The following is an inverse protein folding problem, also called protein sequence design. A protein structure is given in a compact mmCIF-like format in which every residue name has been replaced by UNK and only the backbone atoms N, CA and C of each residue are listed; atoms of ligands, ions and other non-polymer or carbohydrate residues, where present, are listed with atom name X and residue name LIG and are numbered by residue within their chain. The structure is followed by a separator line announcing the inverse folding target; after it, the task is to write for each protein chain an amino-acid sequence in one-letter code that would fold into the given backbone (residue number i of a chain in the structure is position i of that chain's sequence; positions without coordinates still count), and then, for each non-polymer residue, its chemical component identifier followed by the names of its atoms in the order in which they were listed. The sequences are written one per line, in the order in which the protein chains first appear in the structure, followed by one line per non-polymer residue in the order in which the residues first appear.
data_IF_022281074131
#
_entry.id   IF_022281074131
#
_cell.length_a   1.000
_cell.length_b   1.000
_cell.length_c   1.000
_cell.angle_alpha   90.00
_cell.angle_beta   90.00
_cell.angle_gamma   90.00
#
_symmetry.space_group_name_H-M   'P 1'
#
loop_
_entity.id
_entity.type
_entity.pdbx_description
1 polymer ?
#
# COMPACT_ATOMS: atom_id res chain seq x y z
N UNK A 1 -18.88 8.54 -2.96
CA UNK A 1 -17.48 8.08 -3.42
C UNK A 1 -16.67 8.09 -2.47
N UNK A 2 -15.79 6.74 -2.58
CA UNK A 2 -14.94 6.53 -1.53
C UNK A 2 -13.66 7.70 -1.67
N UNK A 3 -12.93 8.17 -0.36
CA UNK A 3 -11.95 9.53 -0.28
C UNK A 3 -10.63 9.13 -0.84
N UNK A 4 -10.21 9.95 -1.14
CA UNK A 4 -8.35 9.26 -1.61
C UNK A 4 -7.77 8.69 -0.40
N UNK A 5 -8.24 9.55 0.66
CA UNK A 5 -6.81 9.28 1.87
C UNK A 5 -7.88 8.06 2.50
N UNK A 6 -8.76 7.88 2.48
CA UNK A 6 -8.70 6.24 2.56
C UNK A 6 -8.26 5.21 2.23
N UNK A 7 -7.84 5.50 0.80
CA UNK A 7 -7.48 4.51 0.03
C UNK A 7 -5.58 4.88 0.24
N UNK A 8 -5.30 6.15 0.52
CA UNK A 8 -4.19 6.23 0.79
C UNK A 8 -3.62 5.22 1.85
N UNK A 9 -4.41 5.46 3.22
CA UNK A 9 -4.40 5.01 4.15
C UNK A 9 -4.28 3.49 4.03
N UNK A 10 -5.32 2.89 3.25
CA UNK A 10 -5.12 1.59 3.08
C UNK A 10 -4.19 0.56 2.46
N UNK A 11 -3.85 1.68 1.28
CA UNK A 11 -2.21 1.23 0.43
C UNK A 11 -0.86 1.34 1.30
N UNK A 12 -1.38 2.58 2.38
CA UNK A 12 0.07 2.28 3.02
C UNK A 12 -0.11 1.00 4.25
N UNK A 13 -1.12 0.47 5.05
CA UNK A 13 -1.23 -0.22 6.06
C UNK A 13 -1.01 -1.68 5.16
N UNK A 14 -1.48 -1.54 4.20
CA UNK A 14 -1.10 -3.17 2.79
C UNK A 14 0.07 -3.34 2.96
N UNK A 15 0.86 -2.46 1.96
CA UNK A 15 2.19 -2.25 1.79
C UNK A 15 3.63 -2.53 3.06
N UNK A 16 3.28 -1.83 4.19
CA UNK A 16 4.00 -2.05 4.94
C UNK A 16 3.76 -3.18 6.07
N UNK A 17 2.46 -3.92 5.94
CA UNK A 17 2.27 -4.96 6.56
C UNK A 17 2.87 -5.94 5.33
N UNK A 18 2.67 -5.76 4.46
CA UNK A 18 3.48 -7.09 3.31
C UNK A 18 5.02 -6.86 3.65
N UNK A 19 5.53 -5.86 3.66
CA UNK A 19 6.85 -5.44 3.81
C UNK A 19 7.25 -5.94 5.47
N UNK A 20 6.71 -6.10 6.40
CA UNK A 20 6.96 -7.10 7.93
C UNK A 20 6.53 -8.15 7.90
N UNK A 21 5.65 -8.83 7.03
CA UNK A 21 5.86 -9.96 6.69
C UNK A 21 7.10 -11.16 6.07
N UNK A 22 7.99 -10.09 5.46
CA UNK A 22 8.78 -11.45 5.27
C UNK A 22 9.97 -10.88 5.88
N UNK A 23 10.43 -10.01 6.87
CA UNK A 23 10.93 -9.44 7.54
C UNK A 23 11.40 -9.98 9.00
N UNK A 24 12.02 -10.22 9.45
CA UNK A 24 12.47 -10.83 10.84
C UNK A 24 11.57 -10.08 12.22
N UNK A 25 10.90 -11.19 12.63
CA UNK A 25 9.97 -10.88 14.00
C UNK A 25 10.12 -9.69 14.70
N UNK A 26 9.30 -8.72 14.81
CA UNK A 26 9.49 -7.70 15.35
C UNK A 26 10.13 -6.32 15.21
N UNK A 27 10.47 -6.57 13.81
CA UNK A 27 11.02 -5.48 12.74
C UNK A 27 9.89 -4.43 12.81
N UNK A 28 10.23 -3.41 12.90
CA UNK A 28 9.48 -1.98 12.98
C UNK A 28 9.80 -1.33 11.79
N UNK A 29 8.49 -0.83 10.93
CA UNK A 29 8.46 0.33 9.89
C UNK A 29 7.89 1.70 10.23
N UNK A 30 8.62 1.96 9.41
CA UNK A 30 8.41 4.05 9.37
C UNK A 30 8.18 3.90 7.49
N UNK A 31 7.26 4.51 7.31
CA UNK A 31 6.57 5.06 6.17
C UNK A 31 7.36 5.99 6.01
N UNK A 32 8.42 6.24 5.11
CA UNK A 32 9.22 7.27 4.74
C UNK A 32 8.66 8.31 3.67
N UNK A 33 7.81 7.49 2.52
CA UNK A 33 6.97 8.32 1.59
C UNK A 33 6.14 7.07 0.88
N UNK A 34 5.17 7.75 0.73
CA UNK A 34 3.66 7.26 0.12
C UNK A 34 3.27 8.09 -1.38
N UNK A 35 3.80 7.57 -2.67
CA UNK A 35 3.32 8.29 -3.84
C UNK A 35 1.64 7.23 -3.87
N UNK A 36 0.24 8.09 -4.30
CA UNK A 36 -0.73 7.40 -4.73
C UNK A 36 -1.00 7.90 -6.31
N UNK A 37 -1.34 7.28 -7.01
CA UNK A 37 -2.07 7.49 -8.73
C UNK A 37 -3.33 7.65 -8.48
N UNK A 38 -4.63 8.23 -8.14
CA UNK A 38 -5.53 8.33 -8.80
C UNK A 38 -5.97 8.28 -10.40
N UNK A 39 -6.31 6.63 -10.41
CA UNK A 39 -7.07 6.26 -12.28
C UNK A 39 -8.12 6.53 -12.04
N UNK A 40 -9.24 6.60 -10.97
CA UNK A 40 -10.68 6.46 -11.14
C UNK A 40 -11.44 6.51 -10.00
N UNK A 41 -12.76 6.44 -9.59
CA UNK A 41 -13.55 6.23 -8.88
C UNK A 41 -14.29 5.06 -8.15
N UNK A 42 -13.87 5.08 -6.93
CA UNK A 42 -14.88 3.53 -6.06
C UNK A 42 -15.72 4.21 -5.74
N UNK A 43 -17.07 3.80 -6.12
CA UNK A 43 -18.59 4.15 -5.67
C UNK A 43 -18.81 3.20 -4.12
N UNK A 44 -19.86 3.93 -3.24
CA UNK A 44 -20.22 2.67 -2.39
C UNK A 44 -20.88 1.48 -2.74
N UNK A 45 -20.65 0.78 -2.24
CA UNK A 45 -21.38 -0.72 -2.21
C UNK A 45 -20.06 -1.15 -3.09
N UNK A 46 -19.32 -0.94 -3.71
CA UNK A 46 -18.41 -1.35 -4.71
C UNK A 46 -17.17 -2.42 -3.51
N UNK A 47 -16.65 -3.74 -3.84
CA UNK A 47 -15.67 -4.45 -2.98
C UNK A 47 -14.63 -3.68 -3.71
N UNK A 48 -13.69 -3.17 -2.72
CA UNK A 48 -12.32 -2.53 -2.48
C UNK A 48 -11.16 -3.24 -2.17
N UNK A 49 -10.76 -3.78 -3.46
CA UNK A 49 -9.53 -4.78 -2.66
C UNK A 49 -7.79 -3.98 -2.94
N UNK A 50 -6.87 -4.08 -2.11
CA UNK A 50 -5.54 -3.45 -2.11
C UNK A 50 -4.60 -5.01 -2.14
N UNK A 51 -3.84 -5.28 -2.84
CA UNK A 51 -2.97 -5.97 -3.28
C UNK A 51 -1.57 -5.70 -3.56
N UNK A 52 -0.82 -5.48 -2.74
CA UNK A 52 0.14 -4.94 -2.42
C UNK A 52 1.74 -5.94 -2.55
N UNK A 53 2.17 -5.96 -3.34
CA UNK A 53 3.99 -6.78 -3.78
C UNK A 53 5.05 -5.85 -2.88
N UNK A 54 5.87 -6.83 -2.61
CA UNK A 54 6.97 -6.16 -1.78
C UNK A 54 8.31 -6.76 -3.13
N UNK A 55 8.53 -4.97 -3.38
CA UNK A 55 9.67 -5.07 -4.62
C UNK A 55 10.72 -5.03 -4.05
N UNK A 56 11.11 -5.07 -2.65
CA UNK A 56 12.95 -5.21 -2.81
C UNK A 56 12.70 -4.55 -0.85
N UNK A 57 13.58 -5.76 -0.50
CA UNK A 57 13.87 -5.61 1.27
C UNK A 57 15.50 -5.13 1.42
N UNK A 58 15.54 -4.74 2.98
CA UNK A 58 17.01 -4.44 2.91
C UNK A 58 17.51 -4.14 4.38
N UNK A 59 18.31 -3.76 5.08
CA UNK A 59 18.74 -3.17 6.07
C UNK A 59 18.28 -2.11 6.92
N UNK A 60 17.93 -1.46 5.95
CA UNK A 60 17.45 0.13 6.43
C UNK A 60 16.15 0.33 5.33
N UNK A 61 15.69 0.18 4.49
CA UNK A 61 14.73 0.18 3.60
C UNK A 61 14.41 -0.50 2.86
N UNK A 62 12.65 -0.39 2.66
CA UNK A 62 12.18 -1.54 1.87
C UNK A 62 10.91 -0.23 1.06
N UNK A 63 10.79 -1.46 0.19
CA UNK A 63 10.26 -0.41 -1.22
C UNK A 63 9.01 -1.79 -1.45
N UNK A 64 7.70 -1.15 -1.42
CA UNK A 64 6.37 -2.06 -2.01
C UNK A 64 5.79 -1.10 -3.04
N UNK A 65 4.36 -1.86 -4.03
CA UNK A 65 3.86 -1.42 -4.35
C UNK A 65 2.67 -2.47 -4.25
N UNK A 66 1.66 -1.21 -5.06
CA UNK A 66 0.31 -1.82 -4.93
C UNK A 66 -1.16 -1.84 -5.85
N UNK A 67 -1.96 -2.19 -6.17
CA UNK A 67 -2.62 -2.10 -6.68
C UNK A 67 -4.23 -2.27 -6.04
N UNK A 68 -4.83 -1.18 -5.99
CA UNK A 68 -6.55 -0.61 -5.36
C UNK A 68 -7.58 -1.00 -6.82
N UNK A 69 -8.26 -2.03 -6.27
CA UNK A 69 -9.35 -2.31 -7.16
C UNK A 69 -10.69 -2.33 -6.91
N UNK A 70 -11.69 -1.76 -7.36
CA UNK A 70 -12.78 -1.69 -7.38
C UNK A 70 -13.79 -2.15 -7.98
N UNK A 71 -14.35 -3.58 -7.41
CA UNK A 71 -15.56 -4.86 -8.31
C UNK A 71 -14.35 -4.79 -9.65
N UNK A 72 -13.24 -5.17 -9.34
CA UNK A 72 -12.03 -5.94 -10.34
C UNK A 72 -11.44 -4.90 -11.06
N UNK A 73 -12.20 -3.62 -11.69
CA UNK A 73 -11.42 -2.65 -11.68
C UNK A 73 -10.77 -1.49 -11.25
N UNK A 74 -9.06 -1.68 -12.25
CA UNK A 74 -8.33 -0.77 -10.87
C UNK A 74 -8.62 1.00 -11.28
N UNK A 75 -8.36 1.32 -9.99
CA UNK A 75 -8.67 2.71 -9.45
C UNK A 75 -7.46 3.30 -9.05
N UNK A 76 -6.52 2.71 -8.29
CA UNK A 76 -5.62 3.38 -7.88
C UNK A 76 -4.11 2.61 -7.75
N UNK A 77 -3.32 2.78 -7.83
CA UNK A 77 -1.66 2.32 -7.50
C UNK A 77 -1.27 3.43 -6.65
N UNK A 78 -0.24 2.28 -5.83
CA UNK A 78 0.75 2.86 -5.07
C UNK A 78 1.61 2.71 -5.00
N UNK A 79 2.54 3.52 -4.57
CA UNK A 79 4.22 2.92 -3.84
C UNK A 79 4.38 3.66 -2.83
N UNK A 80 5.50 2.85 -2.13
CA UNK A 80 5.76 3.30 -0.84
C UNK A 80 7.39 2.54 -0.18
N UNK A 81 7.89 3.85 0.08
CA UNK A 81 9.17 3.46 0.68
C UNK A 81 9.51 3.49 2.35
N UNK A 82 9.56 2.37 3.10
CA UNK A 82 9.76 2.48 4.63
C UNK A 82 10.86 2.21 5.12
N UNK A 83 11.12 2.76 6.55
CA UNK A 83 12.20 2.45 6.93
C UNK A 83 12.39 1.06 8.18
N UNK A 84 13.52 0.79 8.36
CA UNK A 84 13.53 -0.46 9.02
C UNK A 84 14.02 0.53 10.58
N UNK A 85 13.53 0.28 11.64
CA UNK A 85 13.56 0.76 12.78
C UNK A 85 13.58 -0.19 13.24
#
# INVERSE_FOLDING_TARGET
FVHGGLISTLADICMGHSCRAVLPEGTSLLTVNLSVDFLGVAHPGAWLEIVAEVIKTGRNLCFAECKITADDQLRARATATFKVV
#
